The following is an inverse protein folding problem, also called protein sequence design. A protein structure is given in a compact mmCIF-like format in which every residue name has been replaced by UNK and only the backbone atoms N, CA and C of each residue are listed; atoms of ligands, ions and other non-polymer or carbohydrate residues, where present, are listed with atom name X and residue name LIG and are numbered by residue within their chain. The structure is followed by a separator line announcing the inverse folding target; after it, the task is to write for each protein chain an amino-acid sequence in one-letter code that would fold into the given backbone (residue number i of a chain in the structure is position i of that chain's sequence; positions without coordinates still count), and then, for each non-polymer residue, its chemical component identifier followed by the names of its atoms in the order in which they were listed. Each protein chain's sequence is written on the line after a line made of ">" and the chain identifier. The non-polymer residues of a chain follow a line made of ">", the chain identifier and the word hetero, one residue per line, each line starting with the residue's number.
data_IF_621015406655
#
_entry.id   IF_621015406655
#
_cell.length_a   1.000
_cell.length_b   1.000
_cell.length_c   1.000
_cell.angle_alpha   90.00
_cell.angle_beta   90.00
_cell.angle_gamma   90.00
#
_symmetry.space_group_name_H-M   'P 1'
#
loop_
_entity.id
_entity.type
_entity.pdbx_description
1 polymer ?
#
# COMPACT_ATOMS: atom_id res chain seq x y z
N UNK A 1 26.54 -14.49 -10.76
CA UNK A 1 25.04 -14.86 -10.37
C UNK A 1 23.98 -14.01 -9.97
N UNK A 2 23.00 -13.21 -10.45
CA UNK A 2 22.34 -12.58 -9.46
C UNK A 2 21.51 -13.05 -8.16
N UNK A 3 21.67 -12.03 -6.89
CA UNK A 3 21.14 -12.96 -5.91
C UNK A 3 19.48 -13.17 -6.17
N UNK A 4 18.60 -14.18 -6.01
CA UNK A 4 17.46 -14.26 -6.20
C UNK A 4 16.54 -12.91 -5.48
N UNK A 5 15.66 -12.82 -5.61
CA UNK A 5 14.47 -11.91 -4.81
C UNK A 5 14.12 -11.97 -3.27
N UNK A 6 14.55 -11.86 -2.41
CA UNK A 6 13.88 -12.52 -1.04
C UNK A 6 12.79 -11.88 -1.00
N UNK A 7 11.46 -12.41 -0.93
CA UNK A 7 9.76 -11.87 -0.32
C UNK A 7 10.33 -11.73 1.35
N UNK A 8 10.77 -12.36 1.82
CA UNK A 8 10.74 -12.09 3.65
C UNK A 8 11.66 -10.66 3.64
N UNK A 9 12.09 -10.23 2.92
CA UNK A 9 13.19 -8.90 3.29
C UNK A 9 11.68 -7.59 2.46
N UNK A 10 11.30 -8.00 1.30
CA UNK A 10 10.44 -6.86 0.83
C UNK A 10 9.29 -6.64 2.04
N UNK A 11 8.62 -8.08 2.66
CA UNK A 11 7.79 -8.10 3.57
C UNK A 11 8.36 -6.80 4.41
N UNK A 12 8.98 -7.14 5.23
CA UNK A 12 10.03 -6.77 6.24
C UNK A 12 10.11 -5.16 5.90
N UNK A 13 10.66 -4.78 4.52
CA UNK A 13 10.55 -3.43 4.31
C UNK A 13 9.26 -2.75 4.22
N UNK A 14 8.41 -3.00 3.71
CA UNK A 14 6.73 -2.82 3.70
C UNK A 14 6.04 -2.77 5.00
N UNK A 15 6.32 -3.40 5.64
CA UNK A 15 6.17 -3.38 7.36
C UNK A 15 7.07 -2.19 8.57
N UNK A 16 7.84 -1.69 7.32
CA UNK A 16 8.95 -0.83 8.14
C UNK A 16 9.98 -1.71 9.16
N UNK A 17 10.32 -2.78 9.14
CA UNK A 17 10.89 -3.73 10.05
C UNK A 17 12.58 -3.78 9.43
N UNK A 18 12.54 -3.38 7.93
CA UNK A 18 13.72 -2.89 7.33
C UNK A 18 13.77 -2.01 6.68
N UNK A 19 15.03 -1.18 6.85
CA UNK A 19 15.21 0.04 5.62
C UNK A 19 15.42 -0.79 4.52
N UNK A 20 14.85 0.61 3.55
CA UNK A 20 14.60 0.12 2.17
C UNK A 20 16.21 -0.10 1.56
N UNK A 21 17.10 0.98 1.76
CA UNK A 21 18.45 1.04 1.69
C UNK A 21 18.82 -0.80 1.66
N UNK A 22 18.62 -0.92 2.39
CA UNK A 22 19.30 -2.66 2.63
C UNK A 22 18.71 -3.72 1.34
N UNK A 23 17.96 -3.08 0.79
CA UNK A 23 17.56 -4.16 -0.69
C UNK A 23 18.41 -3.55 -1.66
N UNK A 24 18.10 -4.87 -2.34
CA UNK A 24 19.60 -5.14 -3.67
C UNK A 24 18.18 -4.30 -4.40
N UNK A 25 19.11 -4.12 -5.91
CA UNK A 25 18.35 -3.00 -6.84
C UNK A 25 16.71 -4.13 -7.53
N UNK A 26 16.85 -5.55 -7.37
CA UNK A 26 16.05 -6.52 -7.72
C UNK A 26 14.88 -5.74 -6.99
N UNK A 27 15.29 -6.14 -4.98
CA UNK A 27 14.52 -6.04 -4.02
C UNK A 27 13.67 -4.69 -3.62
N UNK A 28 14.33 -4.08 -4.25
CA UNK A 28 14.07 -2.91 -4.50
C UNK A 28 13.00 -1.79 -5.08
N UNK A 29 13.47 -2.55 -6.89
CA UNK A 29 12.33 -2.42 -7.43
C UNK A 29 11.05 -3.53 -7.09
N UNK A 30 10.56 -4.68 -6.82
CA UNK A 30 9.64 -5.11 -6.40
C UNK A 30 9.28 -4.80 -4.91
N UNK A 31 9.95 -4.14 -3.96
CA UNK A 31 9.68 -3.17 -2.93
C UNK A 31 8.45 -1.97 -3.74
N UNK A 32 8.79 -1.12 -4.48
CA UNK A 32 8.04 -0.19 -5.19
C UNK A 32 7.17 -0.68 -5.66
N UNK A 33 7.02 -1.60 -6.19
CA UNK A 33 5.58 -1.89 -7.20
C UNK A 33 4.71 -2.70 -6.26
N UNK A 34 5.40 -2.88 -5.17
CA UNK A 34 4.38 -3.60 -4.07
C UNK A 34 3.58 -2.71 -3.26
N UNK A 35 4.26 -1.60 -2.76
CA UNK A 35 4.35 -0.33 -2.06
C UNK A 35 3.49 0.47 -2.73
N UNK A 36 3.43 0.27 -4.04
CA UNK A 36 2.70 1.52 -4.99
C UNK A 36 1.34 0.53 -5.05
N UNK A 37 1.43 -0.61 -5.22
CA UNK A 37 -0.22 -1.09 -5.07
C UNK A 37 -0.98 -1.54 -4.22
N UNK A 38 -0.72 -1.28 -2.92
CA UNK A 38 -0.59 -1.92 -1.04
C UNK A 38 -1.32 0.18 -0.85
N UNK A 39 -0.63 1.06 -1.76
CA UNK A 39 -0.88 2.42 -1.12
C UNK A 39 -1.96 3.30 -2.57
N UNK A 40 -2.04 2.29 -3.36
CA UNK A 40 -3.10 2.75 -4.83
C UNK A 40 -4.42 2.12 -4.56
N UNK A 41 -4.11 1.18 -3.19
CA UNK A 41 -5.90 0.42 -3.33
C UNK A 41 -6.23 1.27 -1.98
N UNK A 42 -7.12 1.63 -1.75
CA UNK A 42 -8.13 2.06 -0.71
C UNK A 42 -8.31 1.15 0.03
N UNK A 43 -8.03 0.61 1.82
CA UNK A 43 -8.04 -0.21 2.35
C UNK A 43 -10.18 -0.26 3.02
N UNK A 44 -10.48 -1.72 3.25
CA UNK A 44 -11.63 -2.41 3.58
C UNK A 44 -12.00 -1.06 4.13
N UNK A 45 -10.93 -0.21 5.41
CA UNK A 45 -11.94 0.51 6.38
C UNK A 45 -12.10 1.92 5.76
N UNK A 46 -10.91 2.52 4.72
CA UNK A 46 -10.92 3.63 3.86
C UNK A 46 -12.47 3.82 2.89
N UNK A 47 -12.74 2.10 1.85
CA UNK A 47 -13.64 1.89 1.36
C UNK A 47 -15.21 2.17 2.18
N UNK A 48 -14.86 2.00 2.88
CA UNK A 48 -16.15 1.86 4.15
C UNK A 48 -16.69 3.43 4.93
N UNK A 49 -15.66 4.03 5.21
CA UNK A 49 -15.97 5.58 5.64
C UNK A 49 -16.08 6.79 4.13
N UNK A 50 -15.59 6.40 3.30
CA UNK A 50 -16.14 6.67 2.13
C UNK A 50 -16.88 6.69 1.84
N UNK A 51 -17.76 5.15 1.98
CA UNK A 51 -19.19 4.83 1.09
C UNK A 51 -20.11 5.30 2.32
N UNK A 52 -20.03 5.55 3.60
CA UNK A 52 -20.74 6.31 4.67
C UNK A 52 -20.77 7.60 4.38
N UNK A 53 -19.77 8.34 4.22
CA UNK A 53 -19.55 9.98 3.70
C UNK A 53 -20.68 9.95 2.33
N UNK A 54 -20.59 9.46 1.75
CA UNK A 54 -21.38 9.84 0.30
C UNK A 54 -22.60 9.20 0.49
N UNK A 55 -23.05 8.36 1.32
CA UNK A 55 -24.44 8.08 1.78
C UNK A 55 -24.96 9.15 2.07
N UNK A 56 -23.94 10.16 3.16
CA UNK A 56 -24.48 10.92 4.31
C UNK A 56 -24.36 12.12 3.31
N UNK A 57 -23.51 12.41 2.25
CA UNK A 57 -24.04 13.65 1.30
C UNK A 57 -25.33 13.94 0.32
N UNK A 58 -25.56 12.73 0.29
CA UNK A 58 -26.71 12.21 -0.42
C UNK A 58 -28.07 12.87 0.73
N UNK A 59 -28.01 12.61 1.86
CA UNK A 59 -29.06 12.85 2.58
C UNK A 59 -28.54 14.31 2.69
N UNK A 60 -29.48 15.27 1.96
CA UNK A 60 -30.12 16.75 2.39
C UNK A 60 -28.91 17.74 2.20
N UNK A 61 -29.03 18.15 0.71
CA UNK A 61 -28.87 19.26 0.60
C UNK A 61 -30.45 20.15 0.74
N UNK A 62 -31.09 21.25 1.38
CA UNK A 62 -31.54 22.27 1.31
C UNK A 62 -32.05 22.26 -0.44
N UNK A 63 -32.92 22.45 -0.92
CA UNK A 63 -33.79 22.95 -2.04
C UNK A 63 -34.09 24.08 -1.43
#
# INVERSE_FOLDING_TARGET
>A
MARPVDHARITAALEGKLDTTQLTEDEEAAWLDAFTETMGQPSVSEKSFYARRRALGRAGGPD
#
